data_IF_388608082297
#
_entry.id   IF_388608082297
#
_cell.length_a   1.000
_cell.length_b   1.000
_cell.length_c   1.000
_cell.angle_alpha   90.00
_cell.angle_beta   90.00
_cell.angle_gamma   90.00
#
_symmetry.space_group_name_H-M   'P 1'
#
loop_
_entity.id
_entity.type
_entity.pdbx_description
1 polymer ?
#
# COMPACT_ATOMS: atom_id res chain seq x y z
N UNK A 1 -18.02 5.13 -9.20
CA UNK A 1 -17.44 5.21 -8.03
C UNK A 1 -16.16 5.74 -7.89
N UNK A 2 -15.15 4.63 -8.23
CA UNK A 2 -13.77 4.69 -8.11
C UNK A 2 -13.53 6.50 -8.17
N UNK A 3 -13.90 6.78 -9.68
CA UNK A 3 -13.45 8.30 -9.80
C UNK A 3 -13.66 9.53 -8.93
N UNK A 4 -14.80 9.16 -8.00
CA UNK A 4 -15.12 10.02 -7.10
C UNK A 4 -14.13 9.88 -6.06
N UNK A 5 -13.24 9.40 -5.65
CA UNK A 5 -12.38 9.35 -4.83
C UNK A 5 -11.46 10.21 -5.39
N UNK A 6 -11.06 10.31 -6.88
CA UNK A 6 -10.17 11.31 -7.26
C UNK A 6 -10.60 12.71 -6.94
N UNK A 7 -11.66 12.70 -7.65
CA UNK A 7 -12.18 14.25 -7.90
C UNK A 7 -12.33 14.85 -6.12
N UNK A 8 -12.95 13.95 -5.17
CA UNK A 8 -12.75 14.27 -3.72
C UNK A 8 -11.54 14.97 -3.63
N UNK A 9 -10.36 14.09 -3.64
CA UNK A 9 -9.42 13.96 -2.91
C UNK A 9 -8.01 14.99 -4.08
N UNK A 10 -9.09 15.54 -4.99
CA UNK A 10 -8.27 16.77 -6.02
C UNK A 10 -9.00 18.40 -5.76
N UNK A 11 -9.82 17.89 -4.65
CA UNK A 11 -10.68 19.12 -4.17
C UNK A 11 -9.92 19.45 -2.73
N UNK A 12 -9.18 18.08 -1.99
CA UNK A 12 -8.75 18.70 -0.81
C UNK A 12 -7.19 19.06 -0.76
N UNK A 13 -6.77 18.46 -1.87
CA UNK A 13 -5.33 18.30 -2.55
C UNK A 13 -5.44 18.79 -3.83
N UNK A 14 -5.03 20.08 -3.84
CA UNK A 14 -4.97 20.76 -5.62
C UNK A 14 -4.04 20.23 -5.78
N UNK A 15 -3.89 20.01 -7.66
CA UNK A 15 -2.94 19.66 -7.76
C UNK A 15 -1.78 18.59 -7.38
N UNK A 16 -2.59 17.63 -6.38
CA UNK A 16 -1.29 16.51 -6.38
C UNK A 16 -2.20 15.19 -6.17
N UNK A 17 -3.32 15.05 -7.08
CA UNK A 17 -4.24 13.93 -7.59
C UNK A 17 -3.44 12.94 -7.94
N UNK A 18 -2.19 12.99 -9.24
CA UNK A 18 -1.55 12.43 -9.62
C UNK A 18 -0.20 12.20 -9.38
N UNK A 19 -0.02 12.52 -7.91
CA UNK A 19 1.43 12.76 -8.17
C UNK A 19 1.67 11.32 -7.56
N UNK A 20 1.36 10.31 -7.14
CA UNK A 20 1.70 9.59 -7.02
C UNK A 20 1.94 8.22 -7.77
N UNK A 21 0.83 8.46 -8.97
CA UNK A 21 1.30 7.65 -10.48
C UNK A 21 2.34 8.66 -11.20
N UNK A 22 2.93 9.91 -11.04
CA UNK A 22 3.94 10.48 -11.64
C UNK A 22 5.46 9.78 -11.06
N UNK A 23 5.55 9.78 -10.10
CA UNK A 23 6.71 9.47 -8.67
C UNK A 23 6.80 8.02 -8.91
N UNK A 24 5.43 7.58 -8.44
CA UNK A 24 6.29 6.19 -8.01
C UNK A 24 6.65 5.27 -9.13
N UNK A 25 6.11 4.46 -10.44
CA UNK A 25 7.09 4.04 -11.13
C UNK A 25 8.21 4.65 -12.06
N UNK A 26 8.43 5.82 -11.91
CA UNK A 26 9.23 6.51 -13.05
C UNK A 26 10.46 7.01 -11.82
N UNK A 27 10.40 7.60 -10.30
CA UNK A 27 11.57 7.23 -9.91
C UNK A 27 11.84 6.84 -8.76
N UNK A 28 10.61 6.06 -7.95
CA UNK A 28 10.41 5.53 -6.42
C UNK A 28 10.87 4.01 -6.76
N UNK A 29 10.14 3.27 -7.95
CA UNK A 29 10.54 2.17 -7.98
C UNK A 29 12.10 1.71 -8.12
N UNK A 30 12.65 2.51 -9.13
CA UNK A 30 13.74 2.40 -9.91
C UNK A 30 15.20 2.15 -8.28
N UNK A 31 14.77 3.35 -7.38
CA UNK A 31 15.43 3.55 -6.49
C UNK A 31 15.42 2.62 -4.58
N UNK A 32 14.18 1.86 -5.64
CA UNK A 32 13.95 0.97 -4.09
C UNK A 32 14.58 -0.41 -4.57
N UNK A 33 14.32 -0.34 -5.71
CA UNK A 33 15.34 -1.36 -6.29
C UNK A 33 16.50 -1.92 -6.00
N UNK A 34 17.08 -0.14 -7.05
CA UNK A 34 18.44 0.05 -6.58
C UNK A 34 19.21 -0.41 -4.91
N UNK A 35 18.29 0.32 -4.02
CA UNK A 35 18.63 0.33 -2.38
C UNK A 35 18.73 -1.04 -2.11
N UNK A 36 17.75 -2.27 -2.72
CA UNK A 36 17.28 -3.55 -2.28
C UNK A 36 19.19 -4.05 -2.16
N UNK A 37 19.68 -4.50 -3.45
CA UNK A 37 20.45 -4.77 -4.13
C UNK A 37 21.87 -4.53 -3.12
N UNK A 38 22.04 -3.19 -3.13
CA UNK A 38 22.84 -2.78 -2.00
C UNK A 38 22.98 -3.49 -0.81
N UNK A 39 21.87 -2.91 -0.02
CA UNK A 39 21.64 -3.86 1.51
C UNK A 39 21.30 -4.74 1.96
N UNK A 40 20.80 -5.49 1.58
CA UNK A 40 20.38 -6.92 1.83
C UNK A 40 20.01 -7.99 0.37
N UNK A 41 21.15 -8.70 0.37
CA UNK A 41 21.26 -9.67 -1.01
C UNK A 41 19.87 -11.32 -0.78
N UNK A 42 19.60 -11.03 0.78
CA UNK A 42 18.34 -11.93 0.97
C UNK A 42 17.12 -11.94 0.38
N UNK A 43 16.98 -10.77 -0.10
CA UNK A 43 15.69 -10.28 -1.20
C UNK A 43 16.22 -10.67 -2.18
N UNK A 44 15.99 -11.95 -2.03
CA UNK A 44 15.96 -12.67 -3.35
C UNK A 44 15.76 -12.08 -4.67
N UNK A 45 16.05 -11.30 -5.77
CA UNK A 45 15.46 -11.19 -7.10
C UNK A 45 14.38 -12.70 -7.25
N UNK A 46 13.77 -12.71 -7.03
CA UNK A 46 12.96 -13.55 -7.81
C UNK A 46 13.17 -13.32 -8.81
N UNK A 47 13.37 -14.72 -9.84
CA UNK A 47 13.77 -14.86 -11.20
C UNK A 47 12.53 -14.58 -12.22
N UNK A 48 11.33 -14.73 -11.56
CA UNK A 48 9.93 -14.03 -12.38
C UNK A 48 10.24 -12.77 -12.89
N UNK A 49 11.01 -13.11 -14.19
CA UNK A 49 11.16 -11.10 -14.60
C UNK A 49 8.87 -11.24 -14.70
N UNK A 50 8.51 -11.72 -14.78
CA UNK A 50 6.72 -11.63 -14.39
C UNK A 50 6.02 -11.18 -13.53
N UNK A 51 7.02 -10.94 -12.36
CA UNK A 51 6.10 -10.16 -11.35
C UNK A 51 6.02 -8.84 -11.21
N UNK A 52 5.01 -8.24 -11.16
CA UNK A 52 4.45 -6.89 -11.34
C UNK A 52 5.52 -6.12 -10.31
N UNK A 53 6.13 -4.49 -11.14
CA UNK A 53 7.07 -4.22 -10.50
C UNK A 53 7.05 -3.35 -9.20
N UNK A 54 6.09 -2.78 -9.24
CA UNK A 54 5.18 -2.38 -8.41
C UNK A 54 5.07 -3.15 -6.80
N UNK A 55 4.51 -4.23 -7.15
CA UNK A 55 4.28 -5.57 -6.25
C UNK A 55 5.71 -5.63 -5.39
N UNK A 56 7.00 -6.15 -6.21
CA UNK A 56 8.38 -6.24 -5.70
C UNK A 56 8.84 -4.85 -4.91
N UNK A 57 8.26 -3.68 -5.33
CA UNK A 57 8.51 -2.08 -4.76
C UNK A 57 7.50 -2.13 -3.51
N UNK A 58 7.04 -2.34 -3.00
CA UNK A 58 5.77 -2.38 -2.05
C UNK A 58 6.45 -3.49 -1.07
N UNK A 59 7.28 -4.64 -1.06
CA UNK A 59 7.94 -5.79 -0.59
C UNK A 59 9.28 -5.35 -0.11
N UNK A 60 10.18 -4.24 -0.81
CA UNK A 60 11.43 -3.75 -0.66
C UNK A 60 10.74 -2.75 0.39
N UNK A 61 9.94 -2.09 0.15
CA UNK A 61 9.42 -0.70 0.79
C UNK A 61 8.72 -1.05 2.33
N UNK A 62 7.91 -1.90 2.59
CA UNK A 62 7.83 -3.06 3.70
C UNK A 62 9.11 -3.28 5.05
N UNK A 63 10.05 -4.45 3.52
CA UNK A 63 11.09 -4.50 4.56
C UNK A 63 12.07 -3.28 5.31
N UNK A 64 11.96 -2.08 4.28
CA UNK A 64 12.99 -1.24 4.60
C UNK A 64 12.14 -0.42 5.95
N UNK A 65 10.90 -0.39 5.91
CA UNK A 65 10.24 0.12 6.61
C UNK A 65 9.05 -0.70 7.70
N UNK A 66 10.14 -1.40 8.39
CA UNK A 66 9.39 -2.27 9.32
C UNK A 66 8.36 -1.87 9.72
N UNK A 67 6.98 -2.92 9.84
CA UNK A 67 5.57 -3.10 10.49
C UNK A 67 6.10 -2.50 12.35
N UNK A 68 5.36 -1.60 12.32
CA UNK A 68 5.24 -1.38 13.88
C UNK A 68 4.19 -2.01 14.60
N UNK A 69 4.79 -3.06 15.45
CA UNK A 69 3.98 -3.70 16.13
C UNK A 69 2.14 -2.78 17.22
N UNK A 70 2.02 -3.50 16.57
CA UNK A 70 0.47 -3.31 17.92
C UNK A 70 0.78 -2.38 18.97
N UNK A 71 -0.08 -1.22 19.49
CA UNK A 71 0.21 0.26 20.02
C UNK A 71 0.87 -0.70 21.62
N UNK A 72 1.00 0.28 22.05
CA UNK A 72 2.07 0.18 23.87
C UNK A 72 1.95 -1.14 24.60
N UNK A 73 0.61 -1.64 24.37
CA UNK A 73 -0.01 -2.72 25.12
C UNK A 73 0.39 -4.18 25.24
N UNK A 74 0.67 -4.83 23.89
CA UNK A 74 0.53 -6.22 24.03
C UNK A 74 2.02 -6.45 23.14
N UNK A 75 2.53 -7.62 24.02
CA UNK A 75 3.96 -7.79 23.96
C UNK A 75 4.83 -7.75 22.02
N UNK A 76 5.51 -7.39 21.99
CA UNK A 76 6.77 -7.41 20.75
C UNK A 76 6.78 -9.06 20.22
N UNK A 77 5.01 -8.91 19.36
CA UNK A 77 5.37 -10.13 18.28
C UNK A 77 5.68 -8.98 16.96
N UNK A 78 7.12 -9.67 16.33
CA UNK A 78 7.22 -9.28 15.31
C UNK A 78 6.60 -9.44 13.43
N UNK A 79 6.10 -8.46 13.42
CA UNK A 79 5.03 -8.40 12.09
C UNK A 79 5.58 -8.74 11.16
N UNK A 80 5.81 -9.95 10.31
CA UNK A 80 6.81 -10.57 9.42
C UNK A 80 6.11 -9.05 8.18
N UNK A 81 6.84 -9.27 7.01
CA UNK A 81 6.90 -8.50 5.69
C UNK A 81 5.42 -9.27 5.08
N UNK A 82 5.20 -10.70 5.08
CA UNK A 82 4.32 -11.14 4.84
C UNK A 82 2.90 -10.76 5.51
N UNK A 83 3.01 -10.60 6.62
CA UNK A 83 2.09 -10.32 7.29
C UNK A 83 1.69 -8.75 7.58
N UNK A 84 2.68 -8.25 7.37
CA UNK A 84 2.01 -6.68 6.72
C UNK A 84 1.86 -6.11 5.54
N UNK A 85 2.21 -6.90 4.69
CA UNK A 85 1.97 -6.87 3.27
C UNK A 85 0.06 -7.32 3.23
N UNK A 86 -0.07 -8.57 3.54
CA UNK A 86 -1.61 -8.78 4.03
C UNK A 86 -2.57 -7.26 4.58
N UNK A 87 -1.90 -6.88 5.10
CA UNK A 87 -3.08 -5.31 5.98
C UNK A 87 -2.76 -4.34 4.37
N UNK A 88 -1.82 -4.59 3.34
CA UNK A 88 -2.43 -3.47 2.02
C UNK A 88 -2.61 -4.36 0.84
N UNK A 89 -3.10 -6.00 0.90
CA UNK A 89 -2.81 -6.34 -0.63
C UNK A 89 -3.17 -7.72 0.13
N UNK A 90 -3.94 -8.22 -0.18
CA UNK A 90 -4.60 -9.88 -0.17
C UNK A 90 -5.12 -10.23 -1.61
N UNK A 91 -4.19 -11.58 -2.22
CA UNK A 91 -4.30 -12.28 -3.27
C UNK A 91 -5.36 -13.46 -2.90
N UNK A 92 -6.39 -13.54 -3.80
CA UNK A 92 -7.31 -14.47 -3.75
C UNK A 92 -7.07 -15.26 -5.43
N UNK A 93 -7.64 -16.25 -5.33
CA UNK A 93 -8.05 -17.64 -6.71
C UNK A 93 -9.09 -15.97 -7.32
N UNK A 94 -8.62 -16.19 -9.33
CA UNK A 94 -9.72 -15.86 -10.54
C UNK A 94 -11.12 -16.30 -9.80
N UNK A 95 -11.90 -15.61 -10.11
CA UNK A 95 -13.39 -15.76 -9.94
C UNK A 95 -13.88 -16.16 -8.48
N UNK A 96 -13.16 -15.46 -7.82
CA UNK A 96 -13.65 -15.24 -6.30
C UNK A 96 -15.10 -14.36 -6.05
N UNK A 97 -15.99 -14.75 -5.76
CA UNK A 97 -17.31 -13.66 -5.88
C UNK A 97 -16.90 -12.75 -4.81
N UNK A 98 -17.83 -11.54 -5.51
CA UNK A 98 -17.64 -10.14 -4.42
C UNK A 98 -18.14 -10.59 -2.72
N UNK A 99 -18.94 -11.04 -2.96
CA UNK A 99 -20.04 -11.56 -1.90
C UNK A 99 -18.89 -12.28 -0.61
N UNK A 100 -18.07 -13.49 -1.01
CA UNK A 100 -17.42 -14.22 -0.24
C UNK A 100 -16.53 -12.89 0.48
N UNK A 101 -15.94 -11.99 -0.17
CA UNK A 101 -14.62 -11.22 0.70
C UNK A 101 -15.62 -10.21 0.97
N UNK A 102 -17.05 -10.22 1.18
CA UNK A 102 -17.57 -9.43 2.39
C UNK A 102 -18.22 -10.70 3.57
N UNK A 103 -18.17 -11.49 3.13
CA UNK A 103 -19.24 -12.12 4.35
C UNK A 103 -18.60 -13.10 5.38
N UNK A 104 -17.21 -13.13 4.95
CA UNK A 104 -16.20 -13.46 5.88
C UNK A 104 -15.59 -12.68 7.50
N UNK A 105 -16.98 -12.76 8.27
CA UNK A 105 -17.59 -12.37 9.62
C UNK A 105 -16.94 -12.62 10.72
N UNK A 106 -15.86 -13.79 10.60
CA UNK A 106 -15.65 -14.90 11.36
C UNK A 106 -14.19 -14.47 12.27
N UNK A 107 -13.67 -13.53 12.12
CA UNK A 107 -12.09 -13.37 12.42
C UNK A 107 -12.55 -12.03 13.21
N UNK A 108 -13.70 -11.91 14.14
CA UNK A 108 -14.03 -10.55 14.73
C UNK A 108 -12.94 -10.40 16.24
N UNK A 109 -11.67 -9.89 15.73
CA UNK A 109 -10.65 -8.74 17.39
C UNK A 109 -10.16 -8.32 16.59
N UNK A 110 -9.74 -8.13 14.93
CA UNK A 110 -8.91 -7.15 14.40
C UNK A 110 -9.63 -6.13 13.64
N UNK A 111 -9.36 -4.86 13.45
CA UNK A 111 -10.31 -3.34 12.80
C UNK A 111 -9.90 -3.62 11.70
N UNK A 112 -10.24 -4.50 10.13
CA UNK A 112 -9.74 -4.60 9.22
C UNK A 112 -9.38 -2.95 8.46
N UNK A 113 -8.89 -1.92 8.18
CA UNK A 113 -8.80 -0.74 7.39
C UNK A 113 -9.03 -1.38 6.48
N UNK A 114 -9.82 -0.37 5.43
CA UNK A 114 -9.72 -0.49 4.22
C UNK A 114 -8.36 -1.39 2.91
N UNK A 115 -8.45 -2.47 2.38
CA UNK A 115 -7.13 -3.26 1.66
C UNK A 115 -7.58 -3.37 0.48
N UNK A 116 -6.57 -3.91 -0.43
CA UNK A 116 -7.01 -4.38 -1.59
C UNK A 116 -7.15 -5.89 -2.18
N UNK A 117 -8.01 -6.52 -2.72
CA UNK A 117 -7.97 -7.89 -2.93
C UNK A 117 -7.55 -7.35 -4.25
N UNK A 118 -6.10 -8.79 -4.46
CA UNK A 118 -6.08 -8.90 -5.85
C UNK A 118 -6.79 -10.27 -6.45
N UNK A 119 -7.64 -10.30 -7.76
CA UNK A 119 -7.63 -11.61 -8.00
C UNK A 119 -7.04 -12.30 -8.73
N UNK A 120 -6.29 -13.33 -8.71
CA UNK A 120 -5.09 -13.77 -9.47
C UNK A 120 -3.34 -13.20 -9.14
N UNK A 121 -3.02 -13.60 -9.40
CA UNK A 121 -1.33 -12.86 -9.54
C UNK A 121 -1.40 -11.31 -9.97
N UNK A 122 -0.59 -10.84 -9.27
CA UNK A 122 -0.32 -9.06 -9.54
C UNK A 122 -0.13 -9.26 -10.79
N UNK A 123 -0.70 -8.81 -12.10
CA UNK A 123 -0.24 -8.26 -13.50
C UNK A 123 -1.15 -7.47 -13.88
N UNK A 124 -0.69 -7.22 -15.13
CA UNK A 124 -1.68 -6.44 -16.23
C UNK A 124 -3.08 -6.83 -16.13
N UNK A 125 -3.35 -7.85 -15.83
CA UNK A 125 -4.80 -8.34 -15.93
C UNK A 125 -5.40 -8.93 -15.21
N UNK A 126 -4.82 -8.92 -13.79
CA UNK A 126 -5.62 -8.91 -12.69
C UNK A 126 -6.54 -7.71 -12.49
N UNK A 127 -7.59 -8.26 -11.72
CA UNK A 127 -8.49 -7.67 -11.14
C UNK A 127 -8.20 -7.01 -9.41
N UNK A 128 -8.36 -5.77 -9.56
CA UNK A 128 -8.40 -5.06 -8.08
C UNK A 128 -9.60 -4.70 -7.89
N UNK A 129 -9.46 -4.95 -6.30
CA UNK A 129 -11.03 -4.37 -5.39
C UNK A 129 -10.69 -3.78 -4.48
N UNK A 130 -11.07 -2.86 -4.39
CA UNK A 130 -11.13 -2.27 -2.78
C UNK A 130 -11.97 -2.92 -1.35
N UNK A 131 -11.38 -3.49 -0.33
CA UNK A 131 -12.20 -4.17 0.46
C UNK A 131 -12.12 -3.18 1.94
N UNK A 132 -13.06 -3.03 1.96
CA UNK A 132 -14.02 -2.42 3.66
C UNK A 132 -14.84 -3.21 4.14
N UNK A 133 -14.06 -4.09 4.63
CA UNK A 133 -15.39 -5.17 5.74
C UNK A 133 -16.17 -5.20 6.44
N UNK A 134 -15.86 -3.82 7.32
CA UNK A 134 -16.47 -3.24 8.33
C UNK A 134 -17.63 -2.60 7.79
N UNK A 135 -17.63 -2.13 6.87
CA UNK A 135 -19.03 -1.02 6.13
C UNK A 135 -19.34 -2.17 5.07
N UNK A 136 -19.20 -3.11 4.78
CA UNK A 136 -19.52 -4.22 3.69
C UNK A 136 -19.60 -3.41 2.43
N UNK A 137 -18.67 -2.80 2.14
CA UNK A 137 -18.13 -1.97 1.08
C UNK A 137 -17.38 -2.33 -0.05
N UNK A 138 -16.68 -2.73 -0.91
CA UNK A 138 -16.38 -3.16 -1.97
C UNK A 138 -16.50 -2.22 -3.54
N UNK A 139 -15.35 -1.83 -3.72
CA UNK A 139 -15.15 -0.93 -4.51
C UNK A 139 -14.26 -1.76 -6.18
N UNK A 140 -14.84 -2.43 -6.92
CA UNK A 140 -13.89 -2.79 -7.95
C UNK A 140 -13.63 -2.19 -8.47
N UNK A 141 -11.91 -1.80 -8.80
CA UNK A 141 -11.04 -0.59 -9.73
C UNK A 141 -11.20 -1.15 -11.40
N UNK A 142 -11.34 -0.34 -11.66
CA UNK A 142 -11.44 -0.29 -13.69
C UNK A 142 -9.86 -0.31 -14.10
N UNK A 143 -8.84 -0.01 -13.70
CA UNK A 143 -7.68 0.28 -13.70
C UNK A 143 -7.18 -1.14 -13.37
N UNK A 144 -6.33 -2.18 -14.10
CA UNK A 144 -5.63 -3.38 -13.88
C UNK A 144 -4.39 -3.24 -13.29
N UNK A 145 -3.84 -2.31 -12.71
CA UNK A 145 -2.02 -1.80 -12.60
C UNK A 145 -2.73 -1.63 -10.92
N UNK A 146 -1.70 -2.43 -10.04
CA UNK A 146 -1.25 -2.33 -8.94
C UNK A 146 -1.45 -0.80 -8.27
N UNK A 147 -0.65 -0.04 -8.89
CA UNK A 147 -0.06 1.16 -8.73
C UNK A 147 -1.44 2.33 -8.73
N UNK A 148 -2.49 2.17 -9.77
CA UNK A 148 -3.62 2.84 -9.38
C UNK A 148 -4.16 2.28 -8.25
N UNK A 149 -4.40 1.07 -8.00
CA UNK A 149 -5.16 0.63 -6.79
C UNK A 149 -4.42 1.00 -5.69
N UNK A 150 -3.03 1.31 -5.80
CA UNK A 150 -2.20 1.97 -4.26
C UNK A 150 -3.10 3.37 -4.34
N UNK A 151 -3.39 3.71 -5.23
CA UNK A 151 -3.44 5.26 -5.51
C UNK A 151 -4.75 5.72 -4.86
N UNK A 152 -5.92 4.59 -5.69
CA UNK A 152 -6.93 4.99 -5.09
C UNK A 152 -7.50 4.75 -3.72
N UNK A 153 -6.70 3.32 -2.89
CA UNK A 153 -6.40 2.85 -1.67
C UNK A 153 -6.35 4.46 -1.29
N UNK A 154 -5.53 5.06 -0.82
CA UNK A 154 -4.08 6.12 -0.45
C UNK A 154 -5.81 7.18 -0.68
N UNK A 155 -6.10 7.49 -1.77
CA UNK A 155 -7.15 8.46 -1.42
C UNK A 155 -8.44 8.10 -0.37
N UNK A 156 -8.86 7.08 -0.72
CA UNK A 156 -9.72 6.09 0.58
C UNK A 156 -9.70 7.11 1.90
N UNK A 157 -8.17 6.47 2.13
CA UNK A 157 -8.69 6.61 3.42
C UNK A 157 -8.27 8.55 3.69
N UNK A 158 -7.60 9.28 2.72
CA UNK A 158 -8.27 10.67 3.37
C UNK A 158 -9.68 10.90 3.13
N UNK A 159 -10.22 10.81 1.69
CA UNK A 159 -11.76 11.23 1.33
C UNK A 159 -12.81 10.41 2.25
N UNK A 160 -12.23 9.52 2.60
CA UNK A 160 -13.05 8.76 3.72
C UNK A 160 -12.66 9.21 5.40
N UNK A 161 -11.67 9.72 5.59
CA UNK A 161 -11.39 9.85 6.82
C UNK A 161 -11.23 8.83 7.32
N UNK A 162 -10.14 8.07 6.89
CA UNK A 162 -10.08 6.50 7.60
C UNK A 162 -8.70 6.67 8.44
N UNK A 163 -8.56 5.90 9.37
CA UNK A 163 -7.10 5.75 10.03
C UNK A 163 -6.57 4.75 9.27
N UNK A 164 -5.15 5.09 9.07
CA UNK A 164 -3.77 3.58 8.78
C UNK A 164 -4.13 2.60 9.34
N UNK A 165 -3.96 1.41 9.13
CA UNK A 165 -3.65 0.06 9.74
C UNK A 165 -2.22 0.40 10.05
N UNK A 166 -2.43 0.07 11.53
CA UNK A 166 -1.34 0.44 12.86
C UNK A 166 0.06 0.01 12.11
N UNK A 167 0.14 -1.45 12.03
CA UNK A 167 1.23 -2.01 11.06
C UNK A 167 1.84 -1.16 9.75
N UNK A 168 1.48 -0.65 8.88
CA UNK A 168 1.39 0.00 7.55
C UNK A 168 1.83 1.66 7.80
N UNK A 169 1.36 2.18 9.17
CA UNK A 169 1.72 3.64 9.67
C UNK A 169 3.31 4.39 8.49
N UNK A 170 4.29 3.46 9.00
CA UNK A 170 5.29 4.30 8.41
C UNK A 170 5.22 3.89 6.78
N UNK A 171 4.21 3.21 6.02
CA UNK A 171 4.01 3.16 4.37
C UNK A 171 3.57 4.30 3.99
N UNK A 172 2.15 4.29 4.80
CA UNK A 172 1.32 5.31 3.92
C UNK A 172 2.06 6.86 4.47
N UNK A 173 2.95 7.02 5.65
CA UNK A 173 3.09 8.30 5.97
C UNK A 173 4.56 8.09 4.68
N UNK A 174 5.01 7.32 4.05
CA UNK A 174 6.05 7.27 2.83
C UNK A 174 5.01 7.96 1.74
N UNK A 175 3.91 7.35 1.65
CA UNK A 175 2.71 7.99 0.83
C UNK A 175 2.91 9.31 0.75
N UNK A 176 2.22 8.85 1.59
CA UNK A 176 2.32 11.00 2.20
C UNK A 176 2.67 12.00 1.23
N UNK A 177 4.10 11.39 1.49
CA UNK A 177 5.32 12.34 0.90
C UNK A 177 5.34 12.36 -0.23
N UNK A 178 5.11 11.20 -0.85
CA UNK A 178 4.89 11.05 -2.75
C UNK A 178 3.83 11.86 -3.13
N UNK A 179 3.20 12.23 -2.48
CA UNK A 179 1.74 13.15 -2.90
C UNK A 179 2.44 14.84 -2.58
N UNK A 180 3.54 14.99 -1.93
CA UNK A 180 3.74 15.91 -1.06
C UNK A 180 2.65 16.30 -0.19
N UNK A 181 2.11 15.89 0.50
CA UNK A 181 1.06 16.00 1.68
C UNK A 181 1.87 16.25 2.92
N UNK A 182 1.61 17.16 3.92
CA UNK A 182 1.83 17.61 5.16
C UNK A 182 2.32 16.48 5.97
N UNK A 183 3.83 15.86 5.95
CA UNK A 183 4.10 14.52 6.76
C UNK A 183 3.40 14.28 8.40
N UNK A 184 2.36 13.62 8.79
CA UNK A 184 1.51 13.19 9.75
C UNK A 184 2.27 12.78 10.39
N UNK A 185 3.51 12.07 9.98
CA UNK A 185 4.25 11.73 11.22
C UNK A 185 5.54 12.74 11.96
N UNK A 186 5.99 12.55 13.21
CA UNK A 186 7.26 13.25 13.37
C UNK A 186 8.75 13.19 12.93
N UNK A 187 8.91 14.35 13.09
CA UNK A 187 10.23 15.09 12.25
C UNK A 187 11.48 13.65 12.03
N UNK A 188 11.38 12.72 13.14
CA UNK A 188 12.64 11.20 13.29
C UNK A 188 11.69 10.00 12.62
N UNK A 189 11.12 9.94 12.06
CA UNK A 189 10.42 8.72 11.03
C UNK A 189 11.12 8.09 10.85
N UNK A 190 11.14 6.62 10.67
CA UNK A 190 11.50 5.81 9.38
C UNK A 190 11.21 6.33 7.95
N UNK A 191 10.20 6.50 7.84
CA UNK A 191 9.89 7.15 6.44
C UNK A 191 10.42 8.17 6.17
N UNK A 192 11.06 9.05 6.81
CA UNK A 192 11.38 10.52 6.54
C UNK A 192 13.03 9.85 6.19
N UNK A 193 13.65 9.10 7.12
CA UNK A 193 14.87 8.79 6.76
C UNK A 193 15.23 7.46 5.80
N UNK A 194 14.20 7.19 5.01
CA UNK A 194 14.40 6.58 3.71
C UNK A 194 13.98 7.40 3.03
N UNK A 195 13.05 8.36 2.74
CA UNK A 195 13.13 9.46 1.69
C UNK A 195 14.36 10.59 1.64
N UNK A 196 14.90 10.88 2.62
CA UNK A 196 16.28 11.39 2.50
C UNK A 196 17.26 10.66 1.70
N UNK A 197 17.19 9.17 2.30
CA UNK A 197 18.66 8.14 1.55
C UNK A 197 17.37 7.84 -0.33
N UNK A 198 16.86 8.28 -0.49
CA UNK A 198 16.22 8.34 -2.11
C UNK A 198 17.07 9.02 -2.89
N UNK A 199 16.37 10.21 -2.33
CA UNK A 199 17.12 11.54 -2.75
C UNK A 199 18.03 11.98 -3.05
N UNK A 200 19.54 11.17 -2.43
CA UNK A 200 20.66 10.96 -2.14
C UNK A 200 20.87 10.16 -3.09
N UNK A 201 20.23 9.45 -3.55
CA UNK A 201 20.72 8.40 -5.07
C UNK A 201 20.39 8.61 -6.15
N UNK A 202 20.35 10.04 -6.64
CA UNK A 202 20.18 11.02 -7.74
C UNK A 202 21.31 10.41 -8.51
#
# INVERSE_FOLDING_TARGET
>A
MPYLLDTEFGKMFPGKADQFLRKWEGNIVPKLQKMSTVKNPLVMPTDNESEDSCYRALQILITLLPPTASGRSKGWAKCSTKSALAYLLAIKPPGTSISSLLDNYQTMVESHQPHIVCLGAPSSTAQYIIVAENDKVSIPLEDNSLTCAIDKLFKMYWVCNVEYPVQLTSVFNFFENVYDILFSGGKRSKAVELISKLQALS
#
